data_IF_934594044016
#
_entry.id   IF_934594044016
#
_cell.length_a   1.000
_cell.length_b   1.000
_cell.length_c   1.000
_cell.angle_alpha   90.00
_cell.angle_beta   90.00
_cell.angle_gamma   90.00
#
_symmetry.space_group_name_H-M   'P 1'
#
loop_
_entity.id
_entity.type
_entity.pdbx_description
1 polymer ?
#
# COMPACT_ATOMS: atom_id res chain seq x y z
N UNK A 1 9.47 45.36 -4.90
CA UNK A 1 8.01 44.88 -4.90
C UNK A 1 7.38 43.71 -5.68
N UNK A 2 7.80 42.63 -5.15
CA UNK A 2 7.13 41.59 -5.54
C UNK A 2 6.20 41.05 -4.91
N UNK A 3 5.05 41.43 -5.44
CA UNK A 3 3.87 40.40 -5.20
C UNK A 3 3.57 39.19 -5.54
N UNK A 4 3.35 38.25 -3.92
CA UNK A 4 3.09 37.31 -3.62
C UNK A 4 1.54 36.82 -4.16
N UNK A 5 1.10 36.58 -4.81
CA UNK A 5 -0.06 36.26 -5.36
C UNK A 5 -0.18 34.85 -4.50
N UNK A 6 -0.91 35.14 -3.49
CA UNK A 6 -1.60 33.67 -2.84
C UNK A 6 -2.71 33.66 -3.50
N UNK A 7 -2.77 32.14 -4.50
CA UNK A 7 -3.75 32.11 -5.06
C UNK A 7 -4.36 30.89 -4.16
N UNK A 8 -5.87 31.59 -3.53
CA UNK A 8 -6.77 29.78 -2.74
C UNK A 8 -6.25 29.07 -4.04
N UNK A 9 -5.82 27.73 -3.33
CA UNK A 9 -5.70 26.53 -3.93
C UNK A 9 -7.28 26.17 -3.53
N UNK A 10 -7.58 25.68 -5.02
CA UNK A 10 -9.14 24.99 -4.46
C UNK A 10 -9.25 24.06 -4.61
N UNK A 11 -10.00 23.54 -3.31
CA UNK A 11 -10.19 21.84 -2.59
C UNK A 11 -10.26 21.13 -3.85
N UNK A 12 -8.97 20.39 -4.20
CA UNK A 12 -9.65 19.55 -5.30
C UNK A 12 -9.63 18.30 -4.95
N UNK A 13 -10.63 17.52 -4.86
CA UNK A 13 -10.91 16.32 -4.48
C UNK A 13 -10.18 15.33 -5.36
N UNK A 14 -9.11 15.05 -5.26
CA UNK A 14 -7.98 13.91 -5.77
C UNK A 14 -8.43 12.87 -5.87
N UNK A 15 -9.43 12.17 -6.96
CA UNK A 15 -9.47 11.00 -7.73
C UNK A 15 -7.99 10.43 -7.92
N UNK A 16 -7.66 9.60 -7.76
CA UNK A 16 -6.21 9.14 -8.18
C UNK A 16 -7.14 8.66 -9.70
N UNK A 17 -6.14 9.01 -10.86
CA UNK A 17 -7.04 8.50 -11.96
C UNK A 17 -6.57 7.18 -12.25
N UNK A 18 -7.70 6.32 -12.39
CA UNK A 18 -7.74 5.25 -13.05
C UNK A 18 -6.88 4.94 -14.38
N UNK A 19 -6.47 3.80 -14.58
CA UNK A 19 -5.87 3.09 -15.93
C UNK A 19 -6.38 3.63 -16.77
N UNK A 20 -7.94 3.45 -17.26
CA UNK A 20 -8.74 3.73 -17.96
C UNK A 20 -7.98 5.27 -18.19
N UNK A 21 -8.44 6.31 -17.04
CA UNK A 21 -8.22 7.43 -17.67
C UNK A 21 -6.88 7.94 -18.21
N UNK A 22 -5.77 7.20 -17.40
CA UNK A 22 -4.45 7.34 -18.24
C UNK A 22 -4.06 7.15 -19.79
N UNK A 23 -5.04 6.03 -20.01
CA UNK A 23 -5.06 5.33 -21.19
C UNK A 23 -5.64 6.59 -22.00
N UNK A 24 -6.98 6.93 -22.09
CA UNK A 24 -7.66 7.68 -22.75
C UNK A 24 -6.68 9.09 -22.79
N UNK A 25 -6.21 9.93 -21.78
CA UNK A 25 -5.50 11.20 -21.71
C UNK A 25 -3.75 11.03 -22.66
N UNK A 26 -3.52 9.38 -22.84
CA UNK A 26 -2.28 8.94 -23.45
C UNK A 26 -2.46 8.80 -25.14
N UNK A 27 -3.91 8.34 -25.18
CA UNK A 27 -4.20 8.53 -26.81
C UNK A 27 -4.82 9.99 -27.36
N UNK A 28 -5.06 11.01 -26.53
CA UNK A 28 -5.24 12.13 -26.91
C UNK A 28 -3.73 12.68 -27.58
N UNK A 29 -3.18 12.68 -26.49
CA UNK A 29 -1.39 13.00 -26.79
C UNK A 29 -0.72 12.27 -27.89
N UNK A 30 -0.82 11.00 -27.49
CA UNK A 30 -0.32 10.11 -28.87
C UNK A 30 -0.88 9.28 -29.62
N UNK A 31 -1.76 10.38 -30.27
CA UNK A 31 -2.69 9.43 -31.58
C UNK A 31 -2.16 8.49 -32.41
N UNK A 32 -1.23 8.19 -32.69
CA UNK A 32 -0.52 7.34 -33.76
C UNK A 32 0.36 5.87 -32.78
N UNK A 33 0.03 5.78 -31.62
CA UNK A 33 0.78 5.38 -30.50
C UNK A 33 -0.33 3.71 -30.58
N UNK A 34 0.64 2.71 -30.39
CA UNK A 34 -0.29 1.73 -29.53
C UNK A 34 -0.40 1.56 -28.40
N UNK A 35 -1.14 1.42 -27.48
CA UNK A 35 -1.49 1.92 -26.08
C UNK A 35 -1.90 0.13 -25.77
N UNK A 36 -1.81 -0.38 -24.83
CA UNK A 36 -2.09 -1.27 -23.88
C UNK A 36 -2.04 -1.13 -23.02
N UNK A 37 -3.24 -1.48 -22.03
CA UNK A 37 -3.67 -1.37 -20.77
C UNK A 37 -3.88 -2.74 -20.07
N UNK A 38 -2.97 -3.09 -18.76
CA UNK A 38 -2.62 -4.17 -18.18
C UNK A 38 -3.30 -4.29 -16.77
N UNK A 39 -4.40 -4.57 -16.54
CA UNK A 39 -5.04 -4.34 -15.19
C UNK A 39 -5.85 -5.30 -14.98
N UNK A 40 -6.14 -5.47 -13.26
CA UNK A 40 -7.21 -7.15 -12.85
C UNK A 40 -8.73 -6.86 -13.52
N UNK A 41 -9.06 -5.70 -13.77
CA UNK A 41 -10.41 -5.31 -14.26
C UNK A 41 -10.14 -5.74 -15.61
N UNK A 42 -9.52 -5.95 -17.15
CA UNK A 42 -9.26 -6.45 -18.17
C UNK A 42 -9.23 -7.90 -18.46
N UNK A 43 -8.35 -8.30 -17.29
CA UNK A 43 -8.17 -9.66 -17.09
C UNK A 43 -8.49 -10.88 -17.57
N UNK A 44 -8.57 -10.97 -18.29
CA UNK A 44 -9.36 -12.96 -18.80
C UNK A 44 -7.82 -13.17 -18.93
N UNK A 45 -7.19 -14.02 -18.59
CA UNK A 45 -5.92 -14.66 -18.63
C UNK A 45 -5.66 -14.75 -20.32
N UNK A 46 -6.64 -15.11 -21.49
CA UNK A 46 -6.46 -14.95 -22.58
C UNK A 46 -5.95 -13.89 -23.04
N UNK A 47 -6.47 -12.49 -22.39
CA UNK A 47 -6.10 -11.10 -22.84
C UNK A 47 -4.94 -10.65 -22.25
N UNK A 48 -4.36 -11.56 -21.32
CA UNK A 48 -2.80 -10.97 -20.64
C UNK A 48 -1.95 -11.45 -21.52
N UNK A 49 -2.10 -12.92 -21.89
CA UNK A 49 -1.07 -13.67 -22.55
C UNK A 49 -1.31 -12.81 -24.04
N UNK A 50 -2.38 -12.62 -24.98
CA UNK A 50 -2.11 -12.02 -25.97
C UNK A 50 -1.62 -10.92 -26.14
N UNK A 51 -2.00 -10.08 -25.15
CA UNK A 51 -0.74 -8.48 -25.29
C UNK A 51 0.03 -8.68 -24.90
N UNK A 52 0.85 -9.55 -24.16
CA UNK A 52 2.26 -10.29 -23.64
C UNK A 52 3.02 -10.38 -24.97
N UNK A 53 2.52 -11.27 -25.87
CA UNK A 53 3.09 -11.57 -26.96
C UNK A 53 3.35 -10.74 -27.62
N UNK A 54 1.82 -9.77 -27.97
CA UNK A 54 1.98 -8.03 -28.73
C UNK A 54 3.15 -7.58 -28.15
N UNK A 55 3.60 -7.56 -27.23
CA UNK A 55 4.38 -6.38 -26.38
C UNK A 55 5.72 -7.49 -26.41
N UNK A 56 5.95 -8.48 -26.53
CA UNK A 56 7.16 -9.18 -27.16
C UNK A 56 7.80 -9.11 -28.86
N UNK A 57 6.60 -8.93 -29.54
CA UNK A 57 6.72 -8.42 -31.06
C UNK A 57 6.82 -7.19 -31.29
N UNK A 58 6.78 -6.20 -30.37
CA UNK A 58 7.15 -4.52 -30.42
C UNK A 58 6.24 -4.47 -30.89
N UNK A 59 4.64 -4.65 -31.22
CA UNK A 59 3.90 -4.36 -31.53
C UNK A 59 2.88 -3.01 -30.06
N UNK A 60 3.68 -2.68 -29.45
CA UNK A 60 3.19 -1.72 -28.25
C UNK A 60 4.10 -0.55 -28.05
N UNK A 61 3.58 0.19 -27.92
CA UNK A 61 4.54 1.78 -27.92
C UNK A 61 4.42 1.65 -26.13
N UNK A 62 3.50 1.88 -25.84
CA UNK A 62 2.88 2.33 -24.42
C UNK A 62 2.20 1.50 -23.52
N UNK A 63 2.69 0.99 -22.34
CA UNK A 63 1.75 -0.02 -21.48
C UNK A 63 1.57 1.05 -20.68
N UNK A 64 0.39 0.79 -19.75
CA UNK A 64 -0.31 1.48 -18.95
C UNK A 64 -0.77 0.36 -17.90
N UNK A 65 -1.02 0.32 -16.34
CA UNK A 65 -0.97 -0.73 -15.41
C UNK A 65 -0.82 -0.20 -14.07
N UNK A 66 -1.11 -0.76 -13.44
CA UNK A 66 -0.67 -1.33 -11.83
C UNK A 66 0.59 -1.97 -11.86
N UNK A 67 0.58 -2.03 -10.51
CA UNK A 67 1.39 -2.68 -9.84
C UNK A 67 1.94 -4.08 -10.01
N UNK A 68 0.96 -4.83 -10.99
CA UNK A 68 1.06 -5.53 -11.59
C UNK A 68 2.06 -6.08 -12.38
N UNK A 69 2.40 -4.82 -13.62
CA UNK A 69 3.25 -4.66 -14.63
C UNK A 69 4.97 -4.68 -13.47
N UNK A 70 5.18 -4.54 -12.85
CA UNK A 70 6.42 -4.47 -11.96
C UNK A 70 6.57 -5.27 -11.67
N UNK A 71 5.57 -6.02 -11.33
CA UNK A 71 5.95 -7.68 -10.69
C UNK A 71 5.58 -9.04 -11.23
N UNK A 72 5.28 -9.18 -12.38
CA UNK A 72 5.28 -10.02 -13.20
C UNK A 72 5.74 -10.31 -14.87
N UNK A 73 6.01 -9.59 -15.47
CA UNK A 73 6.44 -9.30 -16.79
C UNK A 73 7.65 -9.04 -16.86
N UNK A 74 8.55 -9.54 -17.86
CA UNK A 74 9.83 -9.83 -18.35
C UNK A 74 9.57 -8.43 -19.85
N UNK A 75 9.84 -7.28 -19.75
CA UNK A 75 9.82 -5.81 -20.22
C UNK A 75 11.03 -5.67 -20.65
N UNK A 76 11.82 -6.06 -21.94
CA UNK A 76 12.92 -5.85 -22.56
C UNK A 76 12.97 -4.54 -23.14
N UNK A 77 13.91 -3.64 -23.35
CA UNK A 77 14.23 -2.89 -24.11
C UNK A 77 13.14 -1.52 -23.81
N UNK A 78 12.97 -1.80 -22.21
CA UNK A 78 11.87 -0.52 -21.90
C UNK A 78 12.60 0.61 -21.40
N UNK A 79 12.73 2.08 -22.44
CA UNK A 79 13.35 3.03 -22.04
C UNK A 79 13.12 4.28 -21.75
N UNK A 80 11.64 3.84 -20.98
CA UNK A 80 10.90 4.84 -20.07
C UNK A 80 10.33 4.31 -19.17
N UNK A 81 10.05 4.36 -17.72
CA UNK A 81 8.72 4.42 -16.60
C UNK A 81 8.41 5.68 -15.98
N UNK A 82 7.08 5.62 -16.10
CA UNK A 82 6.57 6.82 -15.57
C UNK A 82 5.78 6.24 -14.32
N UNK A 83 6.03 6.60 -13.22
CA UNK A 83 5.48 6.31 -11.59
C UNK A 83 4.27 7.41 -11.64
N UNK A 84 2.94 7.31 -11.84
CA UNK A 84 1.95 8.34 -11.96
C UNK A 84 1.68 8.34 -9.93
N UNK A 85 1.49 9.48 -9.35
CA UNK A 85 1.25 9.29 -7.69
C UNK A 85 2.16 8.51 -7.21
N UNK A 86 3.10 8.59 -6.72
CA UNK A 86 4.00 7.67 -5.77
C UNK A 86 3.54 7.30 -3.92
N UNK A 87 2.84 8.75 -4.10
CA UNK A 87 1.77 9.28 -2.35
C UNK A 87 0.85 8.29 -2.51
N UNK A 88 0.49 7.56 -3.42
CA UNK A 88 -0.91 6.98 -3.03
C UNK A 88 -0.36 5.34 -2.24
N UNK A 89 0.51 4.84 -2.84
CA UNK A 89 1.24 3.73 -2.26
C UNK A 89 1.74 4.05 -0.41
N UNK A 90 2.09 5.68 0.02
CA UNK A 90 2.72 6.30 1.20
C UNK A 90 1.10 6.53 2.38
N UNK A 91 0.21 6.52 1.09
CA UNK A 91 -1.17 6.70 1.82
C UNK A 91 -1.64 5.88 2.71
N UNK A 92 -1.46 4.41 2.76
CA UNK A 92 -1.76 3.52 3.49
C UNK A 92 -1.56 3.58 4.74
N UNK A 93 -2.33 3.27 5.83
CA UNK A 93 -2.27 3.27 7.14
C UNK A 93 -1.92 2.07 7.97
N UNK A 94 -0.18 1.34 7.39
CA UNK A 94 0.15 0.16 7.63
C UNK A 94 1.61 0.29 8.36
N UNK A 95 2.35 -0.18 8.80
CA UNK A 95 3.30 0.18 9.24
C UNK A 95 4.13 -0.92 8.31
N UNK A 96 4.02 -1.29 7.57
CA UNK A 96 4.55 -2.02 5.94
C UNK A 96 4.90 -0.92 5.17
N UNK A 97 3.81 0.25 4.97
CA UNK A 97 3.50 1.03 3.66
C UNK A 97 4.48 1.46 3.24
N UNK A 98 5.48 1.98 3.77
CA UNK A 98 6.90 2.94 3.52
C UNK A 98 8.27 1.39 3.03
N UNK A 99 8.25 0.33 3.39
CA UNK A 99 8.95 -0.87 3.32
C UNK A 99 8.28 -1.06 1.21
N UNK A 100 7.11 -1.14 1.39
CA UNK A 100 6.59 -1.83 0.58
C UNK A 100 6.51 -0.68 -0.99
N UNK A 101 6.34 0.57 -0.37
CA UNK A 101 6.56 1.43 -1.42
C UNK A 101 8.28 1.70 -2.10
N UNK A 102 9.25 1.56 -1.05
CA UNK A 102 10.07 1.59 -1.54
C UNK A 102 10.88 0.22 -2.61
N UNK A 103 10.30 -0.90 -2.38
CA UNK A 103 10.40 -2.09 -2.90
C UNK A 103 10.09 -2.03 -4.28
N UNK A 104 8.81 -1.41 -4.36
CA UNK A 104 7.54 -1.30 -5.46
C UNK A 104 8.94 -0.45 -6.30
N UNK A 105 9.32 0.49 -5.79
CA UNK A 105 9.90 2.15 -6.50
C UNK A 105 10.72 1.75 -7.29
N UNK A 106 11.98 0.78 -5.95
CA UNK A 106 13.17 0.33 -6.96
C UNK A 106 13.08 -0.94 -7.69
N UNK A 107 12.04 -1.96 -7.51
CA UNK A 107 11.82 -2.83 -8.69
C UNK A 107 11.26 -1.87 -9.60
N UNK A 108 10.60 -0.78 -9.71
CA UNK A 108 10.35 -0.11 -11.20
C UNK A 108 11.54 0.16 -11.90
N UNK A 109 11.81 0.87 -10.93
CA UNK A 109 13.68 1.79 -11.23
C UNK A 109 14.38 0.43 -12.19
N UNK A 110 14.64 -0.58 -11.21
CA UNK A 110 15.39 -1.41 -11.68
C UNK A 110 15.15 -2.28 -13.29
N UNK A 111 13.36 -1.77 -13.64
CA UNK A 111 13.56 -2.30 -15.13
C UNK A 111 13.56 -1.90 -16.18
N UNK A 112 13.98 -0.49 -16.05
CA UNK A 112 14.40 0.11 -16.91
C UNK A 112 16.18 0.13 -17.23
N UNK A 113 16.83 -0.27 -16.28
CA UNK A 113 18.03 -0.69 -16.51
C UNK A 113 18.57 -2.57 -17.09
N UNK A 114 17.66 -2.89 -17.66
CA UNK A 114 17.80 -4.29 -17.96
C UNK A 114 18.53 -4.39 -19.85
N UNK A 115 19.33 -4.00 -20.02
CA UNK A 115 19.70 -3.34 -21.39
C UNK A 115 20.88 -2.95 -21.54
N UNK A 116 20.88 -2.86 -22.66
CA UNK A 116 22.44 -2.26 -23.44
C UNK A 116 21.89 -0.54 -23.37
N UNK A 117 20.45 -0.18 -22.91
CA UNK A 117 20.36 1.15 -23.22
C UNK A 117 20.06 1.73 -22.14
N UNK A 118 20.17 3.28 -21.74
CA UNK A 118 19.67 3.94 -20.35
C UNK A 118 18.90 4.29 -20.95
N UNK A 119 17.53 4.08 -19.78
CA UNK A 119 16.54 4.37 -19.57
C UNK A 119 15.92 5.88 -18.79
N UNK A 120 15.07 6.45 -18.61
CA UNK A 120 14.86 7.11 -17.82
C UNK A 120 13.37 6.77 -16.90
N UNK A 121 13.68 7.02 -15.47
CA UNK A 121 12.96 6.87 -14.55
C UNK A 121 12.23 8.36 -14.43
N UNK A 122 10.80 8.53 -14.15
CA UNK A 122 10.00 9.80 -13.58
C UNK A 122 9.07 9.08 -12.44
N UNK A 123 9.00 9.43 -11.70
CA UNK A 123 8.20 9.45 -10.47
C UNK A 123 7.70 11.06 -9.90
N UNK A 124 6.49 10.78 -9.74
CA UNK A 124 5.46 11.85 -9.80
C UNK A 124 5.03 12.18 -8.12
N UNK A 125 5.23 12.63 -7.27
CA UNK A 125 5.57 12.48 -6.53
C UNK A 125 4.84 14.36 -5.40
N UNK A 126 4.11 14.58 -4.68
CA UNK A 126 4.17 15.89 -3.64
C UNK A 126 4.63 15.58 -2.62
N UNK A 127 5.63 14.71 -2.33
CA UNK A 127 6.27 14.59 -0.90
C UNK A 127 7.77 14.46 -1.99
N UNK A 128 8.45 15.21 -2.36
CA UNK A 128 9.95 14.92 -3.08
C UNK A 128 11.14 14.36 -2.24
N UNK A 129 10.92 15.13 -0.75
CA UNK A 129 11.47 15.23 0.62
C UNK A 129 11.55 14.06 1.30
N UNK A 130 10.46 13.08 0.67
CA UNK A 130 10.09 11.54 1.63
C UNK A 130 11.39 10.56 1.41
N UNK A 131 12.01 10.79 2.29
CA UNK A 131 13.16 9.86 2.85
C UNK A 131 12.73 8.15 2.16
N UNK A 132 11.91 7.62 1.65
CA UNK A 132 11.63 6.53 1.24
C UNK A 132 11.40 7.04 -0.39
N UNK A 133 11.32 7.50 -0.87
CA UNK A 133 11.13 7.87 -2.43
C UNK A 133 12.67 8.49 -2.98
N UNK A 134 13.69 9.51 -2.47
CA UNK A 134 15.04 9.86 -2.33
C UNK A 134 15.89 8.58 -1.96
N UNK A 135 15.55 7.77 -1.14
CA UNK A 135 16.18 6.01 -1.29
C UNK A 135 16.01 5.58 -2.34
N UNK A 136 15.04 5.13 -2.69
CA UNK A 136 14.56 4.40 -3.79
C UNK A 136 15.38 4.51 -5.13
N UNK A 137 15.00 6.33 -5.48
CA UNK A 137 15.92 7.15 -6.69
C UNK A 137 17.42 6.22 -6.84
N UNK A 138 18.11 6.36 -5.67
CA UNK A 138 19.94 6.29 -5.36
C UNK A 138 19.96 4.33 -5.00
N UNK A 139 19.17 4.06 -4.83
CA UNK A 139 18.71 2.50 -4.45
C UNK A 139 19.87 2.55 -3.25
N UNK A 140 19.46 3.38 -2.29
CA UNK A 140 20.29 3.00 -0.73
C UNK A 140 19.02 2.74 0.21
N UNK A 141 19.61 0.93 -0.05
CA UNK A 141 18.65 0.17 0.83
C UNK A 141 19.90 0.27 2.61
N UNK A 142 20.70 0.80 2.51
CA UNK A 142 20.97 0.91 3.78
C UNK A 142 20.78 1.55 5.26
N UNK A 143 20.35 3.12 4.02
CA UNK A 143 19.99 4.34 4.88
C UNK A 143 18.48 3.83 5.17
N UNK A 144 17.91 3.44 4.11
CA UNK A 144 16.19 3.26 4.27
C UNK A 144 16.28 2.35 5.34
N UNK A 145 16.52 1.09 5.65
CA UNK A 145 16.48 0.23 6.75
C UNK A 145 16.83 0.61 7.91
N UNK A 146 17.90 1.41 8.12
CA UNK A 146 17.95 1.90 9.21
C UNK A 146 17.27 2.59 9.94
N UNK A 147 16.87 3.59 8.85
CA UNK A 147 15.70 4.58 9.16
C UNK A 147 14.21 3.80 9.70
N UNK A 148 14.21 2.83 8.72
CA UNK A 148 12.99 2.05 9.25
C UNK A 148 13.18 1.21 10.48
N UNK A 149 13.94 0.86 10.90
CA UNK A 149 14.17 0.08 12.37
C UNK A 149 14.20 1.34 13.61
N UNK A 150 14.67 2.47 13.31
CA UNK A 150 14.61 3.47 14.09
C UNK A 150 13.25 3.85 14.62
N UNK A 151 12.47 4.13 13.24
CA UNK A 151 10.91 3.97 13.54
C UNK A 151 10.50 3.03 13.98
N UNK A 152 9.96 2.24 13.75
CA UNK A 152 9.60 0.56 14.49
C UNK A 152 9.54 0.92 15.49
N UNK A 153 11.06 1.11 16.27
CA UNK A 153 11.87 1.07 17.43
C UNK A 153 11.24 1.91 18.40
N UNK A 154 10.92 3.09 17.38
CA UNK A 154 10.03 4.29 18.50
C UNK A 154 8.21 3.86 18.74
N UNK A 155 8.23 3.08 18.07
CA UNK A 155 6.58 2.83 17.62
C UNK A 155 6.14 1.54 18.41
N UNK A 156 6.79 0.95 18.75
CA UNK A 156 7.10 -0.54 19.24
C UNK A 156 6.02 -1.41 18.35
N UNK A 157 6.72 -1.25 16.85
CA UNK A 157 6.70 -1.70 16.09
C UNK A 157 6.98 -3.48 15.66
N UNK A 158 6.82 -4.30 14.64
CA UNK A 158 8.17 -5.15 14.36
C UNK A 158 9.03 -5.10 13.50
N UNK A 159 10.82 -5.63 14.10
CA UNK A 159 10.69 -6.76 15.24
C UNK A 159 10.47 -6.54 16.81
N UNK A 160 10.59 -5.36 16.80
CA UNK A 160 10.93 -4.91 18.86
C UNK A 160 9.48 -4.87 19.01
N UNK A 161 8.39 -5.75 18.84
CA UNK A 161 7.13 -6.14 19.28
C UNK A 161 6.75 -6.81 18.60
N UNK A 162 5.81 -7.89 19.58
CA UNK A 162 4.65 -8.88 18.53
C UNK A 162 3.37 -7.96 18.55
N UNK A 163 2.53 -8.15 17.40
CA UNK A 163 1.40 -7.59 17.13
C UNK A 163 0.13 -8.56 17.01
N UNK A 164 -0.96 -8.19 17.90
CA UNK A 164 -2.05 -8.94 17.65
C UNK A 164 -3.17 -8.32 16.79
N UNK A 165 -3.84 -8.94 16.15
CA UNK A 165 -5.22 -7.86 15.22
C UNK A 165 -6.55 -9.05 15.75
N UNK A 166 -7.36 -8.63 16.16
CA UNK A 166 -8.75 -9.04 16.70
C UNK A 166 -9.33 -7.99 15.93
N UNK A 167 -10.74 -8.86 15.16
CA UNK A 167 -11.48 -8.56 14.58
C UNK A 167 -13.11 -9.23 14.94
N UNK A 168 -14.29 -8.36 14.88
CA UNK A 168 -15.61 -8.79 15.37
C UNK A 168 -16.58 -7.86 14.23
N UNK A 169 -17.22 -9.41 13.79
CA UNK A 169 -17.99 -8.71 12.77
C UNK A 169 -19.77 -8.66 13.75
N UNK A 170 -20.47 -7.96 12.96
CA UNK A 170 -21.90 -7.85 13.53
C UNK A 170 -22.69 -7.32 12.53
N UNK A 171 -23.80 -7.64 12.36
CA UNK A 171 -25.12 -7.46 12.09
C UNK A 171 -25.25 -5.47 11.88
N UNK A 172 -24.89 -4.75 13.00
CA UNK A 172 -25.14 -3.10 13.27
C UNK A 172 -23.81 -2.98 13.68
N UNK A 173 -23.64 -1.55 13.55
CA UNK A 173 -22.45 -0.84 13.62
C UNK A 173 -22.46 -0.95 15.28
N UNK A 174 -23.29 -0.51 15.90
CA UNK A 174 -23.41 -0.08 17.25
C UNK A 174 -22.98 -1.49 18.09
N UNK A 175 -23.63 -2.75 17.44
CA UNK A 175 -23.16 -3.85 18.37
C UNK A 175 -21.18 -4.36 18.33
N UNK A 176 -21.15 -3.83 16.83
CA UNK A 176 -19.51 -4.06 16.30
C UNK A 176 -19.08 -2.72 18.05
N UNK A 177 -18.72 -1.69 17.72
CA UNK A 177 -18.33 -1.24 18.86
C UNK A 177 -18.86 -1.18 20.43
N UNK A 178 -20.13 -1.88 20.30
CA UNK A 178 -19.90 -2.60 21.78
C UNK A 178 -19.25 -3.17 22.34
N UNK A 179 -19.09 -4.59 21.56
CA UNK A 179 -18.35 -5.55 21.46
C UNK A 179 -16.79 -5.52 21.36
N UNK A 180 -16.39 -4.57 21.16
CA UNK A 180 -14.86 -4.35 20.92
C UNK A 180 -14.60 -2.84 22.08
N UNK A 181 -15.35 -2.20 22.49
CA UNK A 181 -14.94 -1.48 24.07
C UNK A 181 -15.27 -2.78 24.60
N UNK A 182 -16.04 -3.91 25.27
CA UNK A 182 -16.55 -4.51 26.17
C UNK A 182 -14.75 -5.11 25.95
N UNK A 183 -14.43 -6.11 25.00
CA UNK A 183 -13.31 -6.62 25.21
C UNK A 183 -12.11 -6.09 25.45
N UNK A 184 -11.81 -4.57 24.73
CA UNK A 184 -10.71 -3.82 25.00
C UNK A 184 -10.67 -3.17 26.44
N UNK A 185 -11.65 -2.99 27.80
CA UNK A 185 -12.04 -2.82 28.82
C UNK A 185 -11.51 -4.09 29.96
N UNK A 186 -12.10 -5.45 29.17
CA UNK A 186 -11.54 -6.44 29.69
C UNK A 186 -10.25 -6.87 29.65
N UNK A 187 -9.56 -6.51 28.53
CA UNK A 187 -8.13 -6.93 28.11
C UNK A 187 -7.15 -5.97 29.17
N UNK A 188 -7.88 -4.83 29.19
CA UNK A 188 -7.02 -4.07 30.10
C UNK A 188 -6.82 -4.19 31.40
N UNK A 189 -7.76 -4.49 32.16
CA UNK A 189 -8.39 -5.25 33.19
C UNK A 189 -7.12 -6.55 33.42
N UNK A 190 -6.69 -7.42 32.72
CA UNK A 190 -6.26 -8.22 32.57
C UNK A 190 -5.29 -8.36 32.79
N UNK A 191 -4.99 -7.35 31.36
CA UNK A 191 -3.29 -7.49 30.81
C UNK A 191 -2.88 -5.63 30.57
N UNK A 192 -2.37 -5.53 31.62
CA UNK A 192 -2.32 -4.02 31.95
C UNK A 192 -1.15 -3.48 31.27
N UNK A 193 0.02 -4.24 31.34
CA UNK A 193 1.27 -4.30 30.21
C UNK A 193 0.69 -4.45 28.81
N UNK A 194 -0.39 -4.48 28.42
CA UNK A 194 -0.28 -4.65 27.10
C UNK A 194 -1.07 -3.34 26.26
N UNK A 195 0.15 -2.73 25.20
CA UNK A 195 -0.80 -1.54 24.68
C UNK A 195 -2.03 -2.05 23.85
N UNK A 196 -3.13 -1.14 23.80
CA UNK A 196 -4.29 -1.64 23.34
C UNK A 196 -4.80 -0.91 22.61
N UNK A 197 -4.57 -0.46 21.10
CA UNK A 197 -5.12 0.48 20.19
C UNK A 197 -6.43 0.38 19.65
N UNK A 198 -7.45 1.00 19.44
CA UNK A 198 -8.96 0.79 19.35
C UNK A 198 -9.96 1.11 20.13
N UNK A 199 -11.08 0.72 19.40
CA UNK A 199 -11.20 0.07 18.42
C UNK A 199 -11.44 0.91 17.83
N UNK A 200 -11.34 0.67 16.54
CA UNK A 200 -11.65 1.22 15.13
C UNK A 200 -12.39 0.31 14.09
N UNK A 201 -13.11 1.07 13.10
CA UNK A 201 -12.96 0.31 12.10
C UNK A 201 -12.17 -0.11 11.06
N UNK A 202 -12.41 -1.30 10.70
CA UNK A 202 -11.59 -2.17 9.78
C UNK A 202 -11.25 -1.29 8.61
N UNK A 203 -10.41 -1.43 7.75
CA UNK A 203 -9.99 -1.13 6.27
C UNK A 203 -11.21 -1.03 5.69
N UNK A 204 -11.46 -2.51 5.47
CA UNK A 204 -13.19 -2.99 4.69
C UNK A 204 -14.27 -2.59 5.92
N UNK A 205 -14.90 -1.78 6.53
CA UNK A 205 -15.83 -1.75 7.52
C UNK A 205 -16.42 -2.45 7.31
N UNK A 206 -17.43 -2.83 5.98
CA UNK A 206 -18.91 -2.99 5.27
C UNK A 206 -19.05 -4.03 4.72
N UNK A 207 -18.84 -5.31 4.94
CA UNK A 207 -18.90 -6.19 4.05
C UNK A 207 -20.50 -6.96 4.41
N UNK A 208 -21.19 -7.30 3.69
CA UNK A 208 -22.00 -8.14 3.39
C UNK A 208 -23.37 -8.04 4.37
N UNK A 209 -23.20 -7.01 4.25
CA UNK A 209 -24.01 -6.00 5.84
C UNK A 209 -23.69 -6.91 6.64
N UNK A 210 -22.51 -6.91 6.84
CA UNK A 210 -22.01 -6.82 8.81
C UNK A 210 -21.09 -5.71 8.93
N UNK A 211 -20.86 -4.94 9.56
CA UNK A 211 -19.55 -4.48 10.16
C UNK A 211 -18.40 -5.10 11.15
N UNK A 212 -17.75 -4.43 10.98
CA UNK A 212 -16.30 -5.11 11.24
C UNK A 212 -15.92 -4.10 11.91
N UNK A 213 -15.20 -4.05 13.51
CA UNK A 213 -14.55 -3.57 14.03
C UNK A 213 -13.19 -4.42 14.60
N UNK A 214 -12.32 -3.50 14.76
CA UNK A 214 -10.74 -4.18 15.20
C UNK A 214 -10.16 -3.44 16.20
N UNK A 215 -9.18 -4.27 16.78
CA UNK A 215 -8.59 -3.78 18.10
C UNK A 215 -7.01 -4.41 17.70
N UNK A 216 -6.18 -3.31 17.68
CA UNK A 216 -4.44 -4.12 17.47
C UNK A 216 -4.01 -3.86 18.61
N UNK A 217 -3.48 -5.35 19.39
CA UNK A 217 -2.89 -5.26 20.66
C UNK A 217 -1.08 -5.14 20.42
N UNK A 218 -0.39 -4.70 21.00
CA UNK A 218 1.06 -4.91 21.31
C UNK A 218 1.76 -5.41 22.50
N UNK A 219 2.82 -6.30 21.91
CA UNK A 219 3.63 -6.80 23.28
C UNK A 219 5.17 -6.98 23.07
N UNK A 220 5.94 -7.04 24.28
CA UNK A 220 7.06 -7.04 24.00
C UNK A 220 7.32 -8.80 23.75
N UNK A 221 6.27 -9.69 24.47
CA UNK A 221 6.61 -11.08 23.99
C UNK A 221 5.06 -11.68 23.61
N UNK A 222 5.70 -12.25 22.65
CA UNK A 222 4.33 -13.05 22.38
C UNK A 222 3.97 -14.30 22.88
N UNK A 223 3.98 -14.49 23.61
CA UNK A 223 3.16 -15.57 24.34
C UNK A 223 2.00 -15.29 25.35
N UNK A 224 2.71 -13.75 25.32
CA UNK A 224 1.43 -13.19 26.09
C UNK A 224 0.67 -12.67 25.05
N UNK A 225 0.41 -12.43 23.68
CA UNK A 225 -0.60 -12.61 22.98
C UNK A 225 -1.21 -13.57 22.95
N UNK A 226 -0.70 -14.88 22.61
CA UNK A 226 -1.41 -15.91 22.45
C UNK A 226 -2.12 -16.54 23.89
N UNK A 227 -1.68 -16.13 25.07
CA UNK A 227 -2.97 -16.21 26.26
C UNK A 227 -4.05 -15.57 26.14
N UNK A 228 -3.97 -13.94 25.65
CA UNK A 228 -5.03 -13.39 24.84
C UNK A 228 -5.38 -14.00 24.11
N UNK A 229 -5.43 -14.92 23.36
CA UNK A 229 -5.92 -15.45 21.89
C UNK A 229 -7.13 -16.57 22.96
N UNK A 230 -6.30 -17.35 23.26
CA UNK A 230 -7.47 -18.64 24.80
C UNK A 230 -8.28 -17.89 24.83
N UNK A 231 -8.37 -16.83 25.53
CA UNK A 231 -8.77 -16.01 26.57
C UNK A 231 -10.31 -15.24 25.61
N UNK A 232 -9.98 -15.30 24.10
CA UNK A 232 -11.27 -14.54 23.83
C UNK A 232 -12.58 -15.02 23.54
N UNK A 233 -13.27 -14.64 23.46
CA UNK A 233 -14.82 -14.72 23.49
C UNK A 233 -14.99 -15.28 22.21
N UNK A 234 -15.87 -16.46 21.72
CA UNK A 234 -16.65 -16.34 20.66
C UNK A 234 -16.98 -15.23 20.00
N UNK A 235 -16.75 -15.53 18.26
CA UNK A 235 -17.46 -14.14 17.49
C UNK A 235 -15.70 -13.14 16.80
N UNK A 236 -14.98 -13.89 17.63
CA UNK A 236 -13.60 -12.74 17.53
C UNK A 236 -12.86 -13.84 16.41
N UNK A 237 -12.05 -12.80 15.32
CA UNK A 237 -11.43 -13.80 14.66
C UNK A 237 -9.92 -12.87 15.10
N UNK A 238 -8.91 -13.40 15.02
CA UNK A 238 -7.36 -13.18 15.22
C UNK A 238 -6.32 -12.98 14.12
N UNK A 239 -5.12 -12.12 13.93
CA UNK A 239 -3.99 -12.45 13.36
C UNK A 239 -3.06 -12.30 14.36
N UNK A 240 -2.07 -12.94 14.23
CA UNK A 240 -0.87 -12.74 15.36
C UNK A 240 0.42 -12.67 14.45
N UNK A 241 1.55 -11.44 14.51
CA UNK A 241 2.26 -10.75 13.86
C UNK A 241 1.81 -10.36 12.07
N UNK A 242 0.59 -10.15 12.29
CA UNK A 242 -0.25 -9.79 11.07
C UNK A 242 1.20 -9.16 9.58
N UNK A 243 1.13 -9.50 8.57
CA UNK A 243 1.71 -8.75 7.41
C UNK A 243 1.35 -7.37 6.89
N UNK A 244 0.04 -6.86 7.08
CA UNK A 244 -0.92 -5.96 7.30
C UNK A 244 -2.14 -5.74 8.40
N UNK A 245 -2.00 -4.27 8.67
CA UNK A 245 -2.81 -4.09 9.52
C UNK A 245 -4.17 -3.47 8.64
N UNK A 246 -4.28 -3.40 7.49
CA UNK A 246 -5.67 -3.23 6.82
C UNK A 246 -6.22 -4.62 6.55
#
# INVERSE_FOLDING_TARGET
>A
MTGVQTCALPIFFFSIPGTEHIESELNKLFPQTIIARFDTDVATSEKLEKNYERLRQHKIDIIVGTQMLVKGFDLPNLGFVGIINADSSLAFPDYTTEEKTYQLLVQAIGRVNRGHTSGTVVIQTRQPDSSTIIASTINDWSTFYKSQLLHRKSHNLPPYAHILKLKCRRSSEKSAIYSAEKLKTNLKKMYPSTQIIGPTPAFKQKINNQYTWQLILKASNRQRLIQIIEALPSGWSYDIDPLTLL
#
